data_IF_869606675892
#
_entry.id   IF_869606675892
#
_cell.length_a   1.000
_cell.length_b   1.000
_cell.length_c   1.000
_cell.angle_alpha   90.00
_cell.angle_beta   90.00
_cell.angle_gamma   90.00
#
_symmetry.space_group_name_H-M   'P 1'
#
loop_
_entity.id
_entity.type
_entity.pdbx_description
1 polymer ?
#
# COMPACT_ATOMS: atom_id res chain seq x y z
N UNK A 1 -6.35 -13.38 -2.84
CA UNK A 1 -5.45 -14.16 -2.83
C UNK A 1 -4.20 -13.71 -1.34
N UNK A 2 -4.43 -14.92 -0.66
CA UNK A 2 -3.16 -14.78 0.66
C UNK A 2 -1.92 -15.39 0.16
N UNK A 3 -1.02 -15.04 -0.93
CA UNK A 3 0.03 -15.24 -1.25
C UNK A 3 1.23 -14.46 -1.34
N UNK A 4 2.53 -15.20 -0.75
CA UNK A 4 3.58 -14.30 -1.46
C UNK A 4 3.99 -13.84 -2.58
N UNK A 5 5.06 -13.28 -3.27
CA UNK A 5 5.02 -12.89 -4.49
C UNK A 5 5.58 -14.66 -5.71
N UNK A 6 6.07 -14.98 -5.17
CA UNK A 6 6.42 -16.45 -5.70
C UNK A 6 5.17 -17.55 -5.51
N UNK A 7 4.42 -17.79 -4.74
CA UNK A 7 3.28 -18.19 -4.79
C UNK A 7 2.07 -17.53 -5.65
N UNK A 8 1.64 -16.49 -5.55
CA UNK A 8 1.09 -15.67 -6.57
C UNK A 8 1.51 -15.87 -7.80
N UNK A 9 2.97 -15.81 -8.06
CA UNK A 9 3.24 -16.09 -9.86
C UNK A 9 2.66 -17.24 -10.27
N UNK A 10 2.63 -18.62 -9.24
CA UNK A 10 2.33 -19.90 -9.59
C UNK A 10 0.60 -19.87 -9.30
N UNK A 11 -0.14 -19.08 -8.80
CA UNK A 11 -1.54 -19.06 -8.64
C UNK A 11 -2.30 -18.49 -9.89
N UNK A 12 -1.82 -17.38 -9.80
CA UNK A 12 -2.75 -16.03 -10.72
C UNK A 12 -2.89 -16.77 -12.62
N UNK A 13 -1.62 -17.04 -13.15
CA UNK A 13 -2.01 -18.42 -14.17
C UNK A 13 -2.78 -19.04 -14.34
N UNK A 14 -2.75 -19.71 -13.43
CA UNK A 14 -3.94 -21.06 -12.78
C UNK A 14 -5.50 -20.06 -12.70
N UNK A 15 -5.73 -19.53 -12.37
CA UNK A 15 -6.79 -18.95 -11.76
C UNK A 15 -7.34 -18.77 -13.68
N UNK A 16 -6.68 -17.93 -14.09
CA UNK A 16 -6.50 -17.66 -15.36
C UNK A 16 -7.09 -18.38 -16.89
N UNK A 17 -6.17 -19.58 -17.02
CA UNK A 17 -6.95 -20.42 -17.39
C UNK A 17 -7.84 -20.96 -17.12
N UNK A 18 -8.80 -21.19 -15.90
CA UNK A 18 -9.63 -21.60 -15.35
C UNK A 18 -11.06 -20.94 -15.70
N UNK A 19 -10.75 -19.79 -16.66
CA UNK A 19 -11.80 -19.01 -17.39
C UNK A 19 -12.04 -18.01 -16.43
N UNK A 20 -11.71 -17.46 -15.30
CA UNK A 20 -12.06 -16.63 -14.43
C UNK A 20 -11.02 -15.20 -14.94
N UNK A 21 -10.76 -14.69 -15.64
CA UNK A 21 -9.85 -13.99 -16.91
C UNK A 21 -10.69 -12.32 -16.40
N UNK A 22 -12.21 -12.24 -16.19
CA UNK A 22 -12.98 -11.40 -16.18
C UNK A 22 -13.22 -11.21 -14.39
N UNK A 23 -12.66 -12.03 -13.56
CA UNK A 23 -12.61 -12.08 -12.04
C UNK A 23 -11.86 -11.11 -11.68
N UNK A 24 -11.87 -10.05 -11.04
CA UNK A 24 -11.00 -9.09 -9.88
C UNK A 24 -10.35 -10.23 -9.07
N UNK A 25 -9.24 -10.23 -8.97
CA UNK A 25 -8.30 -10.67 -8.26
C UNK A 25 -7.70 -9.99 -7.09
N UNK A 26 -7.95 -9.38 -6.13
CA UNK A 26 -7.71 -8.95 -4.75
C UNK A 26 -6.29 -9.65 -4.02
N UNK A 27 -5.53 -9.05 -3.34
CA UNK A 27 -4.04 -9.27 -2.48
C UNK A 27 -4.02 -8.36 -1.31
N UNK A 28 -3.37 -8.98 -0.59
CA UNK A 28 -2.41 -8.06 0.25
C UNK A 28 -1.41 -7.35 -0.01
N UNK A 29 -0.62 -6.64 0.64
CA UNK A 29 0.49 -6.15 0.54
C UNK A 29 1.86 -7.21 0.25
N UNK A 30 1.33 -8.16 0.95
CA UNK A 30 2.50 -9.49 0.51
C UNK A 30 2.46 -9.74 -0.99
N UNK A 31 2.34 -10.07 -1.64
CA UNK A 31 2.37 -9.81 -3.30
C UNK A 31 3.35 -9.34 -3.54
N UNK A 32 3.39 -8.26 -3.12
CA UNK A 32 4.64 -7.41 -3.64
C UNK A 32 5.89 -7.20 -2.79
N UNK A 33 6.88 -7.67 -3.36
CA UNK A 33 7.95 -7.62 -2.43
C UNK A 33 9.15 -6.27 -1.97
N UNK A 34 8.14 -4.83 -2.70
CA UNK A 34 8.87 -3.84 -2.89
C UNK A 34 10.23 -3.75 -4.10
N UNK A 35 10.50 -4.48 -4.85
CA UNK A 35 11.35 -4.55 -5.66
C UNK A 35 10.35 -4.86 -6.81
N UNK A 36 10.80 -3.37 -8.04
CA UNK A 36 10.51 -3.32 -9.34
C UNK A 36 10.81 -4.79 -10.24
N UNK A 37 10.00 -5.61 -10.63
CA UNK A 37 10.72 -7.10 -11.28
C UNK A 37 9.59 -7.29 -12.53
N UNK A 38 9.34 -6.29 -13.73
CA UNK A 38 8.57 -6.62 -14.70
C UNK A 38 8.05 -7.86 -15.08
N UNK A 39 9.53 -8.28 -15.76
CA UNK A 39 8.98 -9.45 -16.05
C UNK A 39 8.26 -10.82 -15.55
N UNK A 40 8.80 -10.95 -14.09
CA UNK A 40 8.02 -11.68 -13.05
C UNK A 40 6.72 -11.15 -12.87
N UNK A 41 6.89 -10.15 -12.75
CA UNK A 41 5.18 -9.24 -12.90
C UNK A 41 4.13 -9.81 -13.60
N UNK A 42 4.50 -10.23 -14.71
CA UNK A 42 3.52 -10.31 -16.09
C UNK A 42 2.70 -11.26 -15.57
N UNK A 43 3.08 -12.58 -14.63
CA UNK A 43 2.37 -13.05 -14.06
C UNK A 43 1.11 -12.86 -13.14
N UNK A 44 1.41 -11.46 -12.70
CA UNK A 44 0.61 -11.17 -11.80
C UNK A 44 -0.24 -9.88 -12.43
N UNK A 45 -0.49 -9.65 -13.79
CA UNK A 45 -1.41 -8.62 -14.50
C UNK A 45 -2.42 -8.92 -14.08
N UNK A 46 -3.03 -7.74 -13.55
CA UNK A 46 -5.07 -7.37 -13.14
C UNK A 46 -5.00 -7.67 -11.91
N UNK A 47 -3.68 -8.16 -10.57
CA UNK A 47 -3.95 -8.39 -9.44
C UNK A 47 -4.05 -6.93 -9.20
N UNK A 48 -5.33 -6.71 -8.36
CA UNK A 48 -5.57 -5.46 -7.43
C UNK A 48 -4.68 -5.82 -6.12
N UNK A 49 -4.05 -4.71 -5.32
CA UNK A 49 -3.31 -5.21 -4.02
C UNK A 49 -3.63 -4.05 -3.53
N UNK A 50 -3.37 -4.02 -2.14
CA UNK A 50 -3.27 -2.73 -0.79
C UNK A 50 -1.84 -2.95 -0.30
N UNK A 51 -1.50 -1.71 -0.08
CA UNK A 51 0.04 -1.59 0.27
C UNK A 51 -0.31 -0.51 1.22
N UNK A 52 0.89 0.00 1.86
CA UNK A 52 0.96 1.66 2.41
C UNK A 52 1.85 2.08 1.05
N UNK A 53 0.97 3.64 1.22
CA UNK A 53 1.91 4.27 -0.03
C UNK A 53 3.12 4.59 0.26
N UNK A 54 4.21 4.66 0.87
CA UNK A 54 5.68 4.18 1.14
C UNK A 54 5.80 3.18 0.29
N UNK A 55 5.42 2.06 -0.21
CA UNK A 55 5.89 0.87 -1.33
C UNK A 55 5.36 1.31 -2.42
N UNK A 56 4.06 2.51 -2.43
CA UNK A 56 3.80 2.19 -3.74
C UNK A 56 3.73 3.86 -4.72
N UNK A 57 4.08 4.76 -3.98
CA UNK A 57 3.87 6.02 -4.24
C UNK A 57 5.67 6.15 -5.37
N UNK A 58 5.79 6.60 -6.65
CA UNK A 58 6.78 7.13 -6.98
C UNK A 58 6.55 8.76 -6.41
N UNK A 59 8.77 8.83 -6.24
CA UNK A 59 8.72 10.16 -6.02
C UNK A 59 8.15 11.48 -6.26
N UNK A 60 7.04 11.53 -7.23
CA UNK A 60 6.72 12.33 -6.98
C UNK A 60 4.78 12.68 -6.69
N UNK A 61 4.52 11.29 -6.02
CA UNK A 61 3.47 11.48 -5.71
C UNK A 61 2.58 11.99 -4.57
N UNK A 62 3.51 11.82 -3.05
CA UNK A 62 2.62 12.21 -2.10
C UNK A 62 4.12 12.88 -1.14
N UNK A 63 4.07 14.42 -1.76
CA UNK A 63 3.86 15.71 -1.31
C UNK A 63 4.99 16.09 -0.03
N UNK A 64 5.59 14.90 0.99
CA UNK A 64 6.56 15.49 1.80
C UNK A 64 7.88 14.03 2.32
N UNK A 65 7.24 12.93 1.61
CA UNK A 65 8.09 12.02 1.70
C UNK A 65 9.24 12.11 0.79
N UNK A 66 8.95 12.11 -0.75
CA UNK A 66 9.79 12.56 -1.86
C UNK A 66 10.46 13.66 -1.76
N UNK A 67 10.39 14.26 -0.86
CA UNK A 67 10.51 15.58 -1.10
C UNK A 67 12.06 15.63 -0.24
N UNK A 68 12.18 14.93 1.02
CA UNK A 68 13.24 14.15 1.90
C UNK A 68 14.83 14.38 1.17
N UNK A 69 14.69 14.23 0.21
CA UNK A 69 16.11 13.71 -0.71
C UNK A 69 17.09 12.73 -0.10
N UNK A 70 16.45 12.06 0.89
CA UNK A 70 17.08 10.79 1.91
C UNK A 70 16.96 9.57 1.29
N UNK A 71 17.77 8.89 0.78
CA UNK A 71 17.92 7.28 0.30
C UNK A 71 16.98 6.62 1.19
N UNK A 72 15.80 5.99 1.05
CA UNK A 72 14.92 5.37 1.35
C UNK A 72 16.17 4.43 2.23
N UNK A 73 16.59 4.21 3.63
CA UNK A 73 17.03 3.23 4.40
C UNK A 73 16.60 1.67 4.12
N UNK A 74 17.15 1.10 3.65
CA UNK A 74 16.88 -0.73 3.40
C UNK A 74 15.40 -0.20 1.84
N UNK A 75 15.72 0.34 1.20
CA UNK A 75 14.50 -0.18 0.05
C UNK A 75 15.11 -1.38 -0.78
N UNK A 76 14.03 -1.90 -1.12
CA UNK A 76 13.70 -2.86 -1.69
C UNK A 76 13.67 -4.51 -0.91
N UNK A 77 13.75 -4.04 0.41
CA UNK A 77 13.56 -4.68 2.09
C UNK A 77 12.41 -4.90 2.41
N UNK A 78 12.23 -6.49 3.23
CA UNK A 78 11.38 -6.44 4.22
C UNK A 78 11.18 -5.63 5.17
N UNK A 79 12.74 -4.67 5.53
CA UNK A 79 12.83 -3.49 6.54
C UNK A 79 11.98 -2.02 5.93
N UNK A 80 11.68 -1.72 4.61
CA UNK A 80 11.14 -0.73 4.16
C UNK A 80 9.86 -0.29 4.67
N UNK A 81 9.00 -1.45 5.15
CA UNK A 81 7.55 -1.28 5.92
C UNK A 81 7.39 -1.10 7.49
N UNK A 82 8.62 -1.52 7.61
CA UNK A 82 8.68 -1.51 9.27
C UNK A 82 9.89 0.02 9.39
N UNK A 83 10.67 1.12 8.32
CA UNK A 83 10.76 1.98 8.36
C UNK A 83 9.56 3.11 8.26
N UNK A 84 8.93 2.68 7.58
CA UNK A 84 7.40 3.71 7.20
C UNK A 84 6.36 3.59 8.93
N UNK A 85 6.75 2.68 9.47
CA UNK A 85 6.36 2.28 10.52
C UNK A 85 7.15 2.78 11.79
N UNK A 86 7.85 3.19 11.50
CA UNK A 86 8.51 3.91 12.39
C UNK A 86 8.62 5.65 12.45
N UNK A 87 8.66 6.68 11.36
CA UNK A 87 8.54 7.41 10.75
C UNK A 87 6.89 7.85 11.33
N UNK A 88 5.99 6.95 11.25
CA UNK A 88 4.88 7.47 11.91
C UNK A 88 4.80 6.98 13.07
N UNK A 89 5.23 6.53 14.23
CA UNK A 89 4.99 5.98 15.66
C UNK A 89 5.54 7.51 15.80
N UNK A 90 7.15 7.88 15.23
CA UNK A 90 7.36 9.53 15.45
C UNK A 90 6.40 10.17 15.69
N UNK A 91 6.01 10.32 14.28
CA UNK A 91 5.02 11.82 13.85
C UNK A 91 4.09 11.36 14.68
N UNK A 92 3.41 10.47 15.22
CA UNK A 92 2.29 9.96 16.43
C UNK A 92 2.29 10.48 18.26
N UNK A 93 4.06 10.65 18.27
CA UNK A 93 4.17 11.10 19.94
C UNK A 93 3.71 12.87 19.58
N UNK A 94 3.57 13.36 19.24
CA UNK A 94 3.49 14.72 19.05
C UNK A 94 2.12 15.05 18.58
N UNK A 95 1.05 13.60 18.31
CA UNK A 95 -0.06 14.18 17.40
C UNK A 95 -1.24 13.42 17.88
N UNK A 96 -0.82 12.56 19.15
CA UNK A 96 -1.41 11.46 19.65
C UNK A 96 -2.97 12.12 20.19
N UNK A 97 -2.41 13.36 21.14
CA UNK A 97 -3.88 13.91 21.91
C UNK A 97 -4.76 14.48 21.32
N UNK A 98 -4.43 15.17 19.63
CA UNK A 98 -5.41 15.90 18.90
C UNK A 98 -5.82 14.92 18.40
N UNK A 99 -5.40 13.62 17.73
CA UNK A 99 -6.02 12.59 17.21
C UNK A 99 -7.26 12.23 17.94
N UNK A 100 -6.27 11.78 19.29
CA UNK A 100 -7.55 11.43 19.92
C UNK A 100 -8.83 12.05 20.89
N UNK A 101 -8.38 13.15 20.68
CA UNK A 101 -9.80 14.12 21.03
C UNK A 101 -10.81 14.35 19.81
N UNK A 102 -10.06 13.77 18.56
CA UNK A 102 -10.79 14.19 17.56
C UNK A 102 -11.40 13.15 16.56
N UNK A 103 -12.60 12.12 16.67
CA UNK A 103 -12.50 10.84 15.74
C UNK A 103 -12.50 11.40 14.30
N UNK A 104 -12.38 12.82 13.93
CA UNK A 104 -12.80 13.03 12.16
C UNK A 104 -11.41 13.56 11.63
N UNK A 105 -10.73 14.12 12.90
CA UNK A 105 -9.41 14.16 12.68
C UNK A 105 -8.30 12.92 12.08
N UNK A 106 -7.71 13.28 10.72
CA UNK A 106 -6.61 12.28 9.77
C UNK A 106 -5.15 12.65 9.76
N UNK A 107 -4.36 11.95 9.81
CA UNK A 107 -3.13 12.50 9.78
C UNK A 107 -2.41 11.80 7.85
N UNK A 108 -1.34 12.48 7.83
CA UNK A 108 -0.85 12.42 6.33
C UNK A 108 0.14 11.50 6.74
N UNK A 109 0.47 10.10 6.97
CA UNK A 109 1.57 9.34 7.12
C UNK A 109 2.08 8.62 5.82
N UNK A 110 3.27 7.86 6.96
CA UNK A 110 4.01 7.47 4.99
C UNK A 110 3.19 5.79 5.13
N UNK A 111 2.63 5.16 6.28
CA UNK A 111 2.04 3.58 6.30
C UNK A 111 0.54 4.19 5.75
N UNK A 112 -0.16 5.39 5.34
CA UNK A 112 -1.55 5.63 4.86
C UNK A 112 -1.97 6.81 5.68
N UNK A 113 -3.46 7.11 5.34
CA UNK A 113 -4.02 8.40 6.48
C UNK A 113 -4.14 7.43 7.51
N UNK A 114 -3.80 7.95 8.92
CA UNK A 114 -3.97 7.60 9.72
C UNK A 114 -5.27 8.73 10.83
N UNK A 115 -6.39 7.92 11.59
CA UNK A 115 -6.74 8.01 12.50
C UNK A 115 -6.56 7.50 13.52
N UNK A 116 -7.01 8.07 15.07
CA UNK A 116 -7.24 7.39 15.96
C UNK A 116 -8.75 7.17 16.18
N UNK A 117 -9.08 5.76 16.81
CA UNK A 117 -10.31 5.84 17.45
C UNK A 117 -10.57 6.20 18.91
N UNK A 118 -12.27 5.86 19.28
CA UNK A 118 -11.92 6.55 20.72
C UNK A 118 -11.29 5.51 21.51
N UNK A 119 -11.41 4.14 21.30
CA UNK A 119 -10.53 3.39 22.21
C UNK A 119 -9.09 3.36 22.32
N UNK A 120 -8.43 4.06 21.38
CA UNK A 120 -6.96 4.55 21.03
C UNK A 120 -6.32 3.57 20.12
N UNK A 121 -7.30 3.01 19.35
CA UNK A 121 -7.11 2.09 18.04
C UNK A 121 -5.81 3.30 16.94
N UNK A 122 -5.31 2.73 16.21
CA UNK A 122 -4.44 3.54 15.23
C UNK A 122 -5.05 2.82 14.12
N UNK A 123 -6.05 3.12 13.29
CA UNK A 123 -6.69 2.92 11.73
C UNK A 123 -6.13 3.75 10.56
N UNK A 124 -5.77 2.87 9.78
CA UNK A 124 -5.03 3.42 8.44
C UNK A 124 -5.62 2.93 7.30
N UNK A 125 -5.71 4.03 6.63
CA UNK A 125 -5.98 3.65 4.96
C UNK A 125 -5.31 3.74 4.01
N UNK A 126 -5.13 2.29 3.77
CA UNK A 126 -3.68 2.11 2.80
C UNK A 126 -4.38 2.82 1.28
N UNK A 127 -3.31 2.41 0.51
CA UNK A 127 -3.67 2.85 -1.07
C UNK A 127 -3.41 1.70 -2.18
N UNK A 128 -4.67 1.38 -2.82
CA UNK A 128 -4.64 0.64 -3.42
C UNK A 128 -4.04 0.52 -4.79
N UNK A 129 -3.26 -0.84 -5.34
CA UNK A 129 -2.85 -0.93 -6.44
C UNK A 129 -2.88 -2.09 -7.08
N UNK A 130 -2.67 -1.58 -8.65
CA UNK A 130 -2.56 -2.70 -9.81
C UNK A 130 -1.31 -3.21 -10.18
N UNK A 131 -1.30 -4.02 -10.82
CA UNK A 131 0.01 -4.75 -11.67
C UNK A 131 -0.84 -4.71 -13.00
N UNK A 132 0.30 -3.81 -13.95
CA UNK A 132 -0.07 -3.03 -14.90
C UNK A 132 0.93 -3.76 -15.91
N UNK A 133 0.76 -4.10 -17.03
CA UNK A 133 1.84 -4.26 -18.22
C UNK A 133 3.17 -4.95 -17.28
N UNK A 134 3.58 -5.45 -15.77
CA UNK A 134 4.56 -5.68 -14.98
C UNK A 134 5.14 -4.41 -13.60
N UNK A 135 4.20 -3.74 -14.27
CA UNK A 135 4.52 -2.41 -13.41
C UNK A 135 3.28 -2.31 -12.70
N UNK A 136 3.86 -1.60 -11.25
CA UNK A 136 3.07 -1.53 -9.88
C UNK A 136 2.10 0.10 -10.26
N UNK A 137 1.05 -0.31 -10.60
CA UNK A 137 0.38 1.67 -11.30
C UNK A 137 -0.85 1.61 -9.39
N UNK A 138 -0.55 2.38 -9.13
CA UNK A 138 -1.34 3.17 -8.23
C UNK A 138 -2.84 3.88 -8.57
N UNK A 139 -3.92 2.67 -8.17
CA UNK A 139 -5.20 3.79 -8.46
C UNK A 139 -5.78 4.60 -7.61
N UNK A 140 -6.65 5.33 -8.59
CA UNK A 140 -7.26 6.51 -7.85
C UNK A 140 -7.82 5.73 -6.16
N UNK A 141 -7.60 6.89 -5.32
CA UNK A 141 -8.24 6.48 -4.27
C UNK A 141 -10.01 6.32 -3.93
N UNK A 142 -10.66 6.05 -3.74
CA UNK A 142 -11.99 5.59 -4.28
C UNK A 142 -12.41 6.59 -2.64
N UNK A 143 -13.19 7.95 -3.24
CA UNK A 143 -13.35 8.90 -2.02
C UNK A 143 -15.00 8.11 -1.63
N UNK A 144 -15.04 7.35 -0.52
CA UNK A 144 -16.55 6.82 -0.28
C UNK A 144 -17.68 8.41 -0.64
N UNK A 145 -17.39 9.23 -0.12
CA UNK A 145 -18.30 10.56 -0.61
C UNK A 145 -18.86 10.24 -1.93
N UNK A 146 -18.59 10.11 -3.06
CA UNK A 146 -18.90 9.81 -4.21
C UNK A 146 -19.83 8.99 -4.63
N UNK A 147 -20.39 7.89 -3.76
CA UNK A 147 -21.45 6.53 -4.03
C UNK A 147 -22.83 7.24 -3.59
N UNK A 148 -23.37 8.61 -4.03
CA UNK A 148 -24.16 9.40 -4.05
C UNK A 148 -25.61 7.94 -4.76
#
# INVERSE_FOLDING_TARGET
MLAGPAQARLLKPQIDFHQAHDLPVFSTSRIFSGRPDPVANLDLEGVIFGDIPWMLTNPMGHGKFAATGQRKPHRHTPLDRLFALGVDAYALVYKTTELRGNPDLSHPGATGMIRIDRSGRVLRDISWARFKEGNVTELPQTDPSNDG
#
